data_IF_668996080697
#
_entry.id   IF_668996080697
#
_cell.length_a   1.000
_cell.length_b   1.000
_cell.length_c   1.000
_cell.angle_alpha   90.00
_cell.angle_beta   90.00
_cell.angle_gamma   90.00
#
_symmetry.space_group_name_H-M   'P 1'
#
loop_
_entity.id
_entity.type
_entity.pdbx_description
1 polymer ?
#
# COMPACT_ATOMS: atom_id res chain seq x y z
N UNK A 1 -1.51 17.80 -16.87
CA UNK A 1 -2.70 16.91 -16.86
C UNK A 1 -1.82 16.24 -15.35
N UNK A 2 -2.78 16.17 -14.59
CA UNK A 2 -2.35 15.53 -13.19
C UNK A 2 -2.01 14.27 -13.05
N UNK A 3 -1.71 13.65 -12.42
CA UNK A 3 -1.66 11.70 -12.07
C UNK A 3 -2.66 11.10 -12.13
N UNK A 4 -2.59 9.52 -12.06
CA UNK A 4 -3.87 9.38 -11.57
C UNK A 4 -3.36 8.97 -10.30
N UNK A 5 -4.47 8.63 -9.53
CA UNK A 5 -4.66 8.31 -8.13
C UNK A 5 -3.58 7.12 -7.82
N UNK A 6 -3.63 6.32 -8.43
CA UNK A 6 -2.52 4.88 -8.34
C UNK A 6 -0.95 5.53 -8.63
N UNK A 7 -1.01 6.50 -9.95
CA UNK A 7 0.33 6.68 -9.86
C UNK A 7 1.15 7.77 -8.60
N UNK A 8 -0.25 8.26 -8.19
CA UNK A 8 0.17 9.35 -6.97
C UNK A 8 0.54 8.39 -5.82
N UNK A 9 0.04 7.09 -5.78
CA UNK A 9 -0.05 6.03 -4.23
C UNK A 9 1.07 5.79 -4.91
N UNK A 10 1.53 5.20 -5.89
CA UNK A 10 3.00 4.29 -6.23
C UNK A 10 4.12 5.57 -5.57
N UNK A 11 3.96 6.60 -6.14
CA UNK A 11 5.10 7.52 -5.98
C UNK A 11 5.07 7.74 -4.73
N UNK A 12 4.39 7.76 -3.78
CA UNK A 12 4.03 8.32 -2.20
C UNK A 12 4.90 7.39 -1.31
N UNK A 13 4.20 5.95 -1.90
CA UNK A 13 5.36 4.93 -1.47
C UNK A 13 6.30 4.85 -1.51
N UNK A 14 6.76 5.01 -2.51
CA UNK A 14 8.74 5.05 -2.58
C UNK A 14 9.11 6.15 -2.12
N UNK A 15 8.58 7.03 -1.01
CA UNK A 15 9.15 7.74 0.06
C UNK A 15 9.31 7.37 0.99
N UNK A 16 9.20 5.96 1.46
CA UNK A 16 9.82 5.11 2.64
C UNK A 16 11.13 5.01 1.93
N UNK A 17 11.64 5.05 3.29
CA UNK A 17 13.24 4.42 3.42
C UNK A 17 13.45 3.00 3.56
N UNK A 18 13.28 2.05 3.65
CA UNK A 18 12.75 0.43 4.26
C UNK A 18 12.80 -0.21 2.33
N UNK A 19 12.95 0.96 1.88
CA UNK A 19 12.23 -0.12 0.16
C UNK A 19 13.61 -0.20 -0.18
N UNK A 20 13.98 -1.29 -0.77
CA UNK A 20 15.13 -1.34 -1.33
C UNK A 20 15.34 -1.20 -3.26
N UNK A 21 13.82 -1.29 -3.60
CA UNK A 21 13.65 -1.32 -5.05
C UNK A 21 12.47 -0.13 -5.23
N UNK A 22 12.38 -0.31 -6.77
CA UNK A 22 11.02 0.52 -6.70
C UNK A 22 9.76 0.03 -6.89
N UNK A 23 8.30 0.71 -6.82
CA UNK A 23 7.43 0.32 -6.05
C UNK A 23 6.68 0.12 -7.86
N UNK A 24 6.29 -1.14 -8.14
CA UNK A 24 5.43 -1.61 -9.09
C UNK A 24 3.99 -0.64 -9.06
N UNK A 25 3.21 -0.86 -10.27
CA UNK A 25 1.87 -0.53 -10.46
C UNK A 25 1.29 -1.59 -11.15
N UNK A 26 0.25 -2.52 -10.14
CA UNK A 26 -0.53 -3.26 -11.06
C UNK A 26 0.55 -4.85 -11.48
N UNK A 27 1.52 -4.99 -11.12
CA UNK A 27 2.64 -5.94 -11.66
C UNK A 27 2.96 -6.93 -10.67
N UNK A 28 3.04 -8.01 -10.92
CA UNK A 28 3.67 -9.01 -10.39
C UNK A 28 4.80 -9.22 -9.82
N UNK A 29 5.39 -9.55 -8.14
CA UNK A 29 6.37 -9.58 -7.83
C UNK A 29 6.93 -10.52 -7.44
N UNK A 30 8.12 -11.12 -7.56
CA UNK A 30 8.96 -12.13 -8.09
C UNK A 30 10.29 -12.17 -7.32
N UNK A 31 10.87 -11.07 -6.82
CA UNK A 31 11.94 -11.21 -6.38
C UNK A 31 11.95 -10.47 -5.11
N UNK A 32 12.85 -11.05 -4.07
CA UNK A 32 12.76 -10.31 -2.96
C UNK A 32 13.10 -8.55 -2.97
N UNK A 33 12.44 -8.11 -2.34
CA UNK A 33 12.80 -6.06 -1.94
C UNK A 33 11.56 -5.79 -3.70
N UNK A 34 10.99 -6.70 -4.30
CA UNK A 34 10.11 -6.25 -5.07
C UNK A 34 8.73 -6.09 -4.13
N UNK A 35 8.45 -5.01 -4.91
CA UNK A 35 6.66 -4.48 -4.65
C UNK A 35 5.98 -3.75 -5.68
N UNK A 36 4.43 -3.99 -5.13
CA UNK A 36 3.84 -3.40 -6.33
C UNK A 36 2.66 -2.92 -5.35
N UNK A 37 1.86 -1.94 -5.76
CA UNK A 37 0.72 -1.10 -5.67
C UNK A 37 -0.49 -2.08 -6.27
N UNK A 38 -1.41 -2.68 -6.10
CA UNK A 38 -3.02 -3.08 -6.73
C UNK A 38 -3.82 -2.14 -6.47
N UNK A 39 -4.44 -1.59 -7.36
CA UNK A 39 -5.52 -0.74 -6.91
C UNK A 39 -6.90 -1.78 -7.21
N UNK A 40 -7.58 -1.55 -5.99
CA UNK A 40 -8.70 -2.13 -6.03
C UNK A 40 -10.11 -1.32 -6.54
N UNK A 41 -11.10 -1.82 -7.15
CA UNK A 41 -11.82 -1.23 -7.59
C UNK A 41 -13.40 -0.89 -6.75
N UNK A 42 -12.57 -0.22 -5.98
CA UNK A 42 -13.36 0.55 -4.34
C UNK A 42 -13.20 1.84 -4.14
N UNK A 43 -13.11 2.32 -5.38
CA UNK A 43 -12.95 4.19 -5.36
C UNK A 43 -14.68 4.81 -5.28
N UNK A 44 -14.98 4.52 -4.10
CA UNK A 44 -16.90 4.83 -4.19
C UNK A 44 -16.74 6.02 -3.08
N UNK A 45 -18.21 6.44 -3.44
CA UNK A 45 -18.60 7.85 -2.19
C UNK A 45 -19.14 7.24 -1.44
N UNK A 46 -18.71 7.91 0.01
CA UNK A 46 -18.98 7.50 0.92
C UNK A 46 -20.41 8.30 1.41
N UNK A 47 -20.25 10.25 0.67
CA UNK A 47 -21.06 10.71 1.24
C UNK A 47 -21.28 12.31 -0.12
N UNK A 48 -22.48 12.19 -0.48
CA UNK A 48 -22.29 13.39 -1.34
C UNK A 48 -22.83 14.46 -1.06
N UNK A 49 -22.31 15.73 -1.10
CA UNK A 49 -22.87 16.66 -1.23
C UNK A 49 -23.85 17.67 -2.30
N UNK A 50 -25.02 18.57 -1.60
CA UNK A 50 -25.55 19.72 -2.53
C UNK A 50 -25.26 20.49 -3.72
N UNK A 51 -23.73 20.88 -3.58
CA UNK A 51 -22.85 21.46 -4.80
C UNK A 51 -22.15 20.50 -5.27
N UNK A 52 -22.23 19.16 -5.18
CA UNK A 52 -21.78 18.12 -6.19
C UNK A 52 -20.56 17.49 -5.67
N UNK A 53 -20.20 18.38 -4.24
CA UNK A 53 -18.70 17.45 -3.46
C UNK A 53 -18.77 16.02 -3.15
N UNK A 54 -18.15 15.36 -3.03
CA UNK A 54 -18.28 13.88 -2.37
C UNK A 54 -17.16 13.61 -1.23
N UNK A 55 -17.79 12.94 -0.30
CA UNK A 55 -16.41 12.44 -0.17
C UNK A 55 -16.06 10.86 -0.34
N UNK A 56 -15.07 10.50 -0.76
CA UNK A 56 -14.94 9.19 -0.93
C UNK A 56 -13.63 8.37 -0.58
N UNK A 57 -13.53 6.77 -0.38
CA UNK A 57 -12.54 6.59 -0.42
C UNK A 57 -11.91 5.29 -1.19
N UNK A 58 -11.32 5.86 -1.60
CA UNK A 58 -10.05 5.00 -2.60
C UNK A 58 -8.76 3.49 -1.93
N UNK A 59 -9.64 2.26 -2.19
CA UNK A 59 -8.79 1.69 -1.26
C UNK A 59 -7.96 0.98 -2.23
N UNK A 60 -6.49 0.92 -1.86
CA UNK A 60 -5.26 0.00 -2.27
C UNK A 60 -4.70 -0.87 -1.50
N UNK A 61 -4.13 -1.88 -2.12
CA UNK A 61 -3.19 -3.34 -1.45
C UNK A 61 -2.16 -3.14 -2.12
N UNK A 62 -0.98 -2.86 -1.29
CA UNK A 62 0.65 -3.32 -1.36
C UNK A 62 1.01 -4.38 -1.36
N UNK A 63 1.51 -5.46 -1.91
CA UNK A 63 2.16 -7.02 -1.60
C UNK A 63 3.73 -6.11 -1.61
N UNK A 64 4.46 -7.52 -0.50
CA UNK A 64 6.08 -6.73 -0.97
C UNK A 64 6.21 -8.51 -0.56
N UNK A 65 7.25 -8.81 -1.67
CA UNK A 65 8.22 -10.16 -1.50
C UNK A 65 9.79 -9.63 -0.74
N UNK A 66 9.93 -11.09 -0.02
CA UNK A 66 10.71 -11.09 0.97
C UNK A 66 11.04 -12.57 1.04
N UNK A 67 12.42 -12.24 1.46
CA UNK A 67 13.13 -13.90 1.93
C UNK A 67 12.65 -14.66 2.71
N UNK A 68 12.57 -15.71 2.62
CA UNK A 68 11.40 -16.63 3.84
C UNK A 68 12.11 -17.86 3.39
N UNK A 69 12.23 -18.60 5.06
CA UNK A 69 12.58 -20.16 4.61
C UNK A 69 11.93 -20.91 5.88
N UNK A 70 11.75 -22.20 5.48
CA UNK A 70 10.76 -22.83 6.49
C UNK A 70 11.35 -23.12 7.65
N UNK A 71 12.52 -23.48 8.06
CA UNK A 71 13.50 -23.20 8.50
C UNK A 71 14.35 -22.64 9.84
N UNK A 72 13.69 -21.15 9.56
CA UNK A 72 14.67 -19.85 10.09
C UNK A 72 13.30 -19.21 10.41
N UNK A 73 12.56 -19.40 11.96
CA UNK A 73 11.46 -18.15 11.79
C UNK A 73 12.29 -16.49 12.21
N UNK A 74 13.72 -16.55 12.41
CA UNK A 74 14.14 -15.25 12.58
C UNK A 74 14.31 -14.09 11.38
N UNK A 75 14.15 -15.25 10.04
CA UNK A 75 14.28 -14.68 8.59
C UNK A 75 12.71 -14.10 8.09
N UNK A 76 11.29 -14.93 8.82
CA UNK A 76 10.99 -14.25 8.28
C UNK A 76 9.85 -14.09 9.15
N UNK A 77 10.56 -13.50 10.45
CA UNK A 77 9.71 -12.78 11.12
C UNK A 77 10.38 -10.99 10.93
N UNK A 78 11.76 -11.19 10.12
CA UNK A 78 12.08 -9.81 9.61
C UNK A 78 11.10 -9.34 8.37
N UNK A 79 10.98 -10.70 7.34
CA UNK A 79 9.50 -10.23 6.18
C UNK A 79 8.34 -9.54 7.02
N UNK A 80 8.18 -10.08 7.61
CA UNK A 80 6.71 -9.97 8.69
C UNK A 80 7.04 -7.79 9.10
N UNK A 81 8.06 -7.72 9.77
CA UNK A 81 8.35 -6.93 10.25
C UNK A 81 8.61 -5.60 9.37
N UNK A 82 9.27 -6.04 8.34
CA UNK A 82 9.15 -4.97 7.03
C UNK A 82 7.92 -4.94 6.73
N UNK A 83 6.78 -5.19 6.42
CA UNK A 83 5.49 -5.34 5.90
C UNK A 83 4.51 -4.48 7.13
N UNK A 84 4.75 -4.56 8.19
CA UNK A 84 4.55 -4.06 9.45
C UNK A 84 4.92 -2.68 9.54
N UNK A 85 6.15 -2.43 8.99
CA UNK A 85 6.75 -0.99 9.58
C UNK A 85 6.28 -0.46 7.88
N UNK A 86 6.31 -0.67 7.05
CA UNK A 86 6.16 0.01 6.58
C UNK A 86 4.33 0.28 5.91
N UNK A 87 3.51 -0.73 6.51
CA UNK A 87 1.72 -0.16 6.98
C UNK A 87 1.88 1.26 7.59
N UNK A 88 3.02 0.82 9.13
CA UNK A 88 2.65 2.15 9.98
C UNK A 88 3.65 3.31 8.67
N UNK A 89 3.88 3.18 8.39
CA UNK A 89 4.55 4.58 7.84
C UNK A 89 3.44 4.87 7.09
N UNK A 90 2.93 4.40 6.57
CA UNK A 90 1.47 4.84 5.47
C UNK A 90 0.70 5.24 5.98
N UNK A 91 0.55 4.75 7.57
CA UNK A 91 -0.55 5.53 8.24
C UNK A 91 -0.04 6.67 9.00
N UNK A 92 1.15 6.79 9.15
CA UNK A 92 1.57 7.78 9.87
C UNK A 92 1.56 9.28 8.94
N UNK A 93 1.75 9.19 7.53
CA UNK A 93 2.12 10.20 6.80
C UNK A 93 0.86 11.34 6.63
N UNK A 94 -0.37 11.01 7.15
CA UNK A 94 -0.96 11.93 7.02
C UNK A 94 -1.14 12.69 8.65
N UNK A 95 -1.32 14.02 8.29
CA UNK A 95 -1.85 14.82 7.48
C UNK A 95 -0.59 15.28 6.50
N UNK A 96 0.51 15.12 7.22
CA UNK A 96 1.51 15.90 6.36
C UNK A 96 2.82 15.51 4.87
N UNK A 97 1.95 14.27 4.79
CA UNK A 97 2.48 13.69 3.38
C UNK A 97 1.37 12.78 2.96
N UNK A 98 0.87 13.32 1.62
CA UNK A 98 0.13 12.57 1.19
C UNK A 98 0.15 12.63 -0.36
N UNK A 99 -0.46 11.26 -0.87
CA UNK A 99 0.13 11.17 -2.27
C UNK A 99 -1.22 12.08 -3.41
N UNK A 100 -0.64 12.56 -4.29
CA UNK A 100 -0.74 13.33 -5.37
C UNK A 100 -1.96 12.73 -6.17
N UNK A 101 -2.58 13.36 -6.75
CA UNK A 101 -4.45 12.67 -7.39
C UNK A 101 -5.34 13.10 -6.63
N UNK A 102 -5.57 12.95 -5.63
CA UNK A 102 -6.55 13.15 -4.66
C UNK A 102 -6.87 14.37 -4.61
N UNK A 103 -7.94 14.99 -3.88
CA UNK A 103 -8.71 16.25 -3.72
C UNK A 103 -7.65 16.45 -2.61
N UNK A 104 -8.97 17.12 -1.23
CA UNK A 104 -8.55 17.16 -0.01
C UNK A 104 -8.50 16.03 0.86
N UNK A 105 -7.55 15.42 0.96
CA UNK A 105 -7.35 13.82 1.88
C UNK A 105 -7.43 14.29 3.50
N UNK A 106 -8.79 13.38 4.00
CA UNK A 106 -9.22 13.14 5.32
C UNK A 106 -8.65 12.78 6.15
N UNK A 107 -8.21 11.81 5.74
CA UNK A 107 -7.58 10.17 6.16
C UNK A 107 -6.79 9.08 5.96
N UNK A 108 -5.68 8.60 6.13
CA UNK A 108 -4.98 7.35 5.35
C UNK A 108 -5.16 6.50 6.95
N UNK A 109 -5.89 5.52 6.31
CA UNK A 109 -5.93 4.14 7.69
C UNK A 109 -5.48 2.79 6.75
N UNK A 110 -5.41 2.10 7.59
CA UNK A 110 -5.36 0.84 7.28
C UNK A 110 -6.29 0.24 7.68
N UNK A 111 -6.45 -0.82 6.55
CA UNK A 111 -8.05 -1.74 6.50
C UNK A 111 -7.68 -2.35 7.42
N UNK A 112 -6.83 -3.37 7.29
CA UNK A 112 -6.39 -4.23 8.29
C UNK A 112 -5.31 -4.30 9.48
N UNK A 113 -5.04 -4.69 10.65
CA UNK A 113 -4.57 -4.29 11.66
C UNK A 113 -3.62 -4.90 11.44
N UNK A 114 -3.34 -5.70 10.60
CA UNK A 114 -1.38 -6.30 10.34
C UNK A 114 -1.78 -6.72 8.87
N UNK A 115 -0.42 -6.77 8.28
CA UNK A 115 -0.04 -7.37 7.03
C UNK A 115 -0.40 -8.85 6.98
N UNK A 116 -0.68 -9.80 5.92
CA UNK A 116 -0.98 -10.99 5.87
C UNK A 116 -0.23 -11.55 4.83
N UNK A 117 0.14 -12.47 5.11
CA UNK A 117 0.70 -13.81 4.28
C UNK A 117 -0.57 -14.28 3.27
N UNK A 118 0.76 -13.84 1.65
CA UNK A 118 -0.67 -13.82 0.73
C UNK A 118 0.10 -15.48 0.02
N UNK A 119 1.13 -15.78 0.09
CA UNK A 119 1.77 -16.98 -0.27
C UNK A 119 3.17 -17.21 0.02
N UNK A 120 3.62 -18.48 -0.29
CA UNK A 120 4.57 -18.79 -0.11
C UNK A 120 5.34 -19.82 -1.36
N UNK A 121 6.92 -19.15 -1.52
CA UNK A 121 7.40 -19.83 -2.89
C UNK A 121 8.52 -20.42 -2.79
N UNK A 122 8.52 -21.47 -1.77
CA UNK A 122 9.46 -22.33 -1.11
C UNK A 122 10.89 -22.62 -2.26
N UNK A 123 10.63 -23.03 -3.60
CA UNK A 123 11.80 -22.96 -4.32
C UNK A 123 12.18 -21.54 -5.15
N UNK A 124 11.52 -20.63 -4.00
CA UNK A 124 12.61 -19.64 -4.80
C UNK A 124 12.92 -18.73 -3.42
N UNK A 125 12.91 -19.24 -1.92
CA UNK A 125 12.99 -18.88 -0.60
C UNK A 125 12.08 -17.39 -0.63
N UNK A 126 10.76 -17.17 -1.02
CA UNK A 126 10.61 -16.34 -0.94
C UNK A 126 9.09 -16.06 -0.77
N UNK A 127 8.21 -15.49 -0.03
CA UNK A 127 6.97 -15.06 0.55
C UNK A 127 6.83 -13.68 -0.09
N UNK A 128 5.27 -13.54 0.34
CA UNK A 128 4.70 -12.62 -0.15
C UNK A 128 3.58 -12.25 0.52
N UNK A 129 4.13 -10.97 0.73
CA UNK A 129 3.03 -9.88 2.09
C UNK A 129 2.05 -9.40 1.39
N UNK A 130 1.06 -8.91 2.56
CA UNK A 130 0.01 -7.92 1.48
C UNK A 130 -0.53 -6.67 2.69
N UNK A 131 -0.48 -5.81 2.86
CA UNK A 131 -1.13 -4.88 3.39
C UNK A 131 -2.02 -4.28 3.03
N UNK A 132 -3.61 -3.11 3.29
CA UNK A 132 -4.46 -2.83 2.38
C UNK A 132 -4.39 -2.40 3.20
N UNK A 133 -4.48 -0.43 2.60
CA UNK A 133 -5.29 0.91 3.14
C UNK A 133 -5.86 1.49 2.55
N UNK A 134 -6.66 2.29 3.10
CA UNK A 134 -7.53 3.05 2.44
C UNK A 134 -7.56 5.27 2.50
N UNK A 135 -7.52 5.87 1.47
CA UNK A 135 -7.80 6.83 1.83
C UNK A 135 -8.87 7.58 1.28
N UNK A 136 -9.33 8.40 2.62
CA UNK A 136 -10.41 9.08 2.47
C UNK A 136 -10.43 10.30 1.95
N UNK A 137 -10.78 10.99 1.02
CA UNK A 137 -10.84 12.23 0.50
C UNK A 137 -12.07 13.03 -0.21
N UNK A 138 -11.99 14.09 -0.44
CA UNK A 138 -13.40 15.12 -0.95
C UNK A 138 -12.80 15.86 -1.78
N UNK A 139 -13.45 15.78 -3.02
CA UNK A 139 -13.69 15.92 -4.17
C UNK A 139 -13.77 17.12 -4.10
N UNK A 140 -13.11 18.38 -5.70
CA UNK A 140 -13.09 19.39 -5.49
C UNK A 140 -13.77 19.83 -6.83
#
# INVERSE_FOLDING_TARGET
MGKSKAEGVQEWLQGWEGLDGAVKLNAAVTRPGESSVLVQSTDRALRRYVDGTEVRRYTFAVVVMADWSPGQDSINAEAMRLAEDWQEWTAAQWPGNVPEGFGEVLGIEPVESAPVLVGVYEENGVAEYQFTASITYETR
#
